data_IF_374628158807
#
_entry.id   IF_374628158807
#
_cell.length_a   1.000
_cell.length_b   1.000
_cell.length_c   1.000
_cell.angle_alpha   90.00
_cell.angle_beta   90.00
_cell.angle_gamma   90.00
#
_symmetry.space_group_name_H-M   'P 1'
#
loop_
_entity.id
_entity.type
_entity.pdbx_description
1 polymer ?
#
# COMPACT_ATOMS: atom_id res chain seq x y z
N UNK A 1 5.21 12.91 -13.59
CA UNK A 1 4.48 12.17 -12.46
C UNK A 1 5.36 11.15 -11.67
N UNK A 2 5.60 11.21 -10.73
CA UNK A 2 7.12 10.50 -10.11
C UNK A 2 6.68 9.51 -8.64
N UNK A 3 6.42 8.24 -8.78
CA UNK A 3 5.78 7.54 -7.89
C UNK A 3 7.13 6.93 -7.75
N UNK A 4 7.60 6.89 -6.14
CA UNK A 4 8.35 5.78 -5.18
C UNK A 4 7.37 4.65 -5.11
N UNK A 5 7.67 3.85 -5.55
CA UNK A 5 7.25 2.41 -5.35
C UNK A 5 7.60 1.62 -4.50
N UNK A 6 7.45 1.23 -3.56
CA UNK A 6 7.88 0.66 -2.02
C UNK A 6 7.44 -0.57 -1.90
N UNK A 7 7.90 -1.94 -1.60
CA UNK A 7 7.63 -3.36 -1.83
C UNK A 7 8.78 -4.04 -0.56
N UNK A 8 8.31 -5.01 -0.06
CA UNK A 8 8.98 -6.32 -0.04
C UNK A 8 8.62 -7.07 0.03
N UNK A 9 10.13 -8.42 -0.80
CA UNK A 9 9.80 -9.45 -1.35
C UNK A 9 10.39 -11.05 -0.59
N UNK A 10 10.26 -12.02 0.10
CA UNK A 10 10.43 -13.25 0.23
C UNK A 10 11.07 -13.97 -0.80
N UNK A 11 12.58 -13.75 -0.34
CA UNK A 11 13.13 -14.53 -1.60
C UNK A 11 13.74 -15.75 -0.76
N UNK A 12 13.32 -17.17 -0.89
CA UNK A 12 14.03 -18.56 0.09
C UNK A 12 15.18 -18.69 -0.76
N UNK A 13 15.83 -19.04 0.47
CA UNK A 13 17.63 -19.06 0.17
C UNK A 13 18.10 -20.68 0.90
N UNK A 14 18.49 -21.34 0.45
CA UNK A 14 19.06 -23.24 0.67
C UNK A 14 20.71 -22.75 1.76
N UNK A 15 20.89 -21.41 1.26
CA UNK A 15 22.15 -20.89 2.28
C UNK A 15 21.97 -21.38 3.70
N UNK A 16 23.27 -21.88 4.38
CA UNK A 16 23.25 -22.14 5.90
C UNK A 16 22.97 -21.31 7.40
N UNK A 17 23.04 -19.90 6.36
CA UNK A 17 22.47 -18.29 7.04
C UNK A 17 21.28 -18.20 6.96
N UNK A 18 20.63 -18.58 5.73
CA UNK A 18 19.24 -18.09 5.91
C UNK A 18 18.23 -18.62 7.02
N UNK A 19 17.80 -16.96 7.40
CA UNK A 19 16.60 -17.23 8.69
C UNK A 19 15.08 -17.62 8.29
N UNK A 20 14.13 -18.23 8.93
CA UNK A 20 13.15 -18.85 8.85
C UNK A 20 12.19 -17.45 8.15
N UNK A 21 11.32 -17.17 7.21
CA UNK A 21 10.37 -15.96 7.18
C UNK A 21 9.25 -16.38 7.77
N UNK A 22 8.26 -15.51 8.12
CA UNK A 22 6.97 -15.39 8.18
C UNK A 22 6.46 -16.54 7.54
N UNK A 23 6.09 -16.88 6.64
CA UNK A 23 5.75 -17.67 5.80
C UNK A 23 6.30 -19.24 5.72
N UNK A 24 7.18 -19.77 6.81
CA UNK A 24 7.56 -20.78 6.84
C UNK A 24 8.82 -21.08 5.99
N UNK A 25 9.37 -20.65 4.95
CA UNK A 25 10.48 -21.25 4.16
C UNK A 25 11.83 -20.29 4.46
N UNK A 26 13.08 -20.19 4.75
CA UNK A 26 14.07 -20.10 4.83
C UNK A 26 14.23 -19.25 3.94
N UNK A 27 15.02 -17.90 4.18
CA UNK A 27 15.27 -16.86 3.38
C UNK A 27 15.51 -15.96 3.52
N UNK A 28 15.17 -14.07 2.54
CA UNK A 28 15.40 -13.17 2.79
C UNK A 28 15.01 -12.27 2.45
N UNK A 29 14.04 -10.75 3.12
CA UNK A 29 13.15 -10.30 3.04
C UNK A 29 13.82 -8.91 2.61
N UNK A 30 14.08 -8.51 1.51
CA UNK A 30 15.05 -7.41 0.90
C UNK A 30 13.57 -6.40 0.91
N UNK A 31 14.18 -5.05 1.07
CA UNK A 31 12.90 -3.60 0.96
C UNK A 31 13.31 -3.55 -0.37
N UNK A 32 12.89 -3.02 -1.23
CA UNK A 32 12.91 -2.21 -2.52
C UNK A 32 11.99 -1.03 -2.40
N UNK A 33 12.85 0.28 -3.13
CA UNK A 33 11.32 1.37 -3.82
C UNK A 33 12.55 1.40 -5.39
N UNK A 34 11.78 1.39 -5.78
CA UNK A 34 11.80 1.83 -7.37
C UNK A 34 11.37 2.95 -7.64
N UNK A 35 11.75 3.81 -8.96
CA UNK A 35 11.00 4.65 -9.63
C UNK A 35 9.95 4.10 -10.45
N UNK A 36 8.53 4.63 -10.33
CA UNK A 36 7.11 3.34 -10.99
C UNK A 36 7.70 3.78 -12.53
N UNK A 37 7.32 4.88 -13.14
CA UNK A 37 7.78 5.50 -14.49
C UNK A 37 8.84 4.94 -14.96
N UNK A 38 10.08 4.76 -14.86
CA UNK A 38 11.31 4.50 -15.08
C UNK A 38 11.96 3.08 -14.91
N UNK A 39 11.36 2.53 -14.27
CA UNK A 39 12.01 1.12 -14.06
C UNK A 39 13.46 1.09 -13.59
N UNK A 40 13.01 2.05 -12.35
CA UNK A 40 14.63 1.87 -11.78
C UNK A 40 14.51 2.35 -10.18
N UNK A 41 15.93 1.26 -9.66
CA UNK A 41 15.86 0.91 -8.25
C UNK A 41 16.26 2.11 -8.07
N UNK A 42 15.53 3.31 -6.92
CA UNK A 42 15.88 4.32 -6.53
C UNK A 42 16.90 3.99 -4.92
N UNK A 43 16.91 2.72 -4.11
CA UNK A 43 16.87 2.53 -3.06
C UNK A 43 16.47 1.03 -2.08
N UNK A 44 17.37 0.43 -1.26
CA UNK A 44 17.37 -1.12 -1.07
C UNK A 44 17.39 -0.68 0.33
N UNK A 45 16.89 -1.92 0.78
CA UNK A 45 17.37 -2.76 1.83
C UNK A 45 17.26 -3.97 2.10
N UNK A 46 18.88 -4.69 2.10
CA UNK A 46 18.85 -5.95 2.41
C UNK A 46 18.45 -6.35 3.78
N UNK A 47 17.54 -7.48 4.24
CA UNK A 47 17.19 -8.01 5.36
C UNK A 47 16.88 -9.58 5.51
N UNK A 48 17.25 -9.92 6.69
CA UNK A 48 17.32 -11.64 6.93
C UNK A 48 15.66 -12.08 7.22
N UNK A 49 15.75 -13.33 6.82
CA UNK A 49 13.99 -13.94 6.95
C UNK A 49 13.59 -13.45 7.97
N UNK A 50 13.79 -13.33 9.06
CA UNK A 50 13.18 -13.76 10.03
C UNK A 50 12.41 -11.92 10.56
N UNK A 51 13.05 -10.46 10.05
CA UNK A 51 12.23 -9.75 10.06
C UNK A 51 11.07 -9.15 9.93
N UNK A 52 9.82 -8.37 10.48
CA UNK A 52 8.49 -8.25 10.33
C UNK A 52 8.78 -7.71 8.74
N UNK A 53 7.56 -7.69 8.02
CA UNK A 53 7.69 -6.97 6.83
C UNK A 53 7.34 -5.65 6.81
N UNK A 54 7.18 -5.10 7.97
CA UNK A 54 7.11 -3.77 8.35
C UNK A 54 8.07 -3.04 9.22
N UNK A 55 9.07 -3.89 9.46
CA UNK A 55 10.43 -3.03 9.72
C UNK A 55 10.99 -1.80 9.16
N UNK A 56 10.72 -1.19 9.76
CA UNK A 56 11.37 0.84 9.25
C UNK A 56 11.08 0.92 7.69
N UNK A 57 10.22 0.87 7.31
CA UNK A 57 10.16 1.38 5.87
C UNK A 57 9.96 2.32 5.67
N UNK A 58 10.33 3.38 6.69
CA UNK A 58 10.86 4.76 6.59
C UNK A 58 12.04 5.17 5.88
N UNK A 59 13.14 4.24 6.57
CA UNK A 59 14.47 4.31 6.40
C UNK A 59 14.81 4.47 4.65
N UNK A 60 13.80 3.61 3.96
CA UNK A 60 14.59 2.95 2.70
C UNK A 60 13.26 4.23 2.20
N UNK A 61 12.34 4.70 2.52
CA UNK A 61 11.44 5.26 1.72
C UNK A 61 12.39 6.93 1.35
N UNK A 62 12.79 7.48 3.06
CA UNK A 62 13.92 8.26 2.62
C UNK A 62 14.44 8.52 1.78
N UNK A 63 15.66 6.83 1.77
CA UNK A 63 16.59 6.69 0.78
C UNK A 63 16.11 7.27 -0.69
N UNK A 64 15.49 6.46 -0.93
CA UNK A 64 14.30 6.75 -2.32
C UNK A 64 14.50 8.11 -2.76
N UNK A 65 13.47 9.09 -1.79
CA UNK A 65 13.47 10.75 -2.05
C UNK A 65 14.08 11.38 -2.69
N UNK A 66 15.26 11.07 -1.75
CA UNK A 66 16.88 11.64 -1.80
C UNK A 66 17.48 11.16 -2.32
N UNK A 67 17.62 10.25 -3.45
CA UNK A 67 17.96 10.17 -4.53
C UNK A 67 17.76 10.61 -5.80
N UNK A 68 16.02 11.00 -5.83
CA UNK A 68 15.39 11.58 -6.86
C UNK A 68 16.02 12.92 -7.68
N UNK A 69 16.12 13.38 -8.62
CA UNK A 69 16.49 14.06 -9.57
C UNK A 69 15.96 15.49 -8.89
N UNK A 70 16.82 16.51 -8.78
CA UNK A 70 15.88 17.77 -8.18
C UNK A 70 14.99 18.42 -9.00
N UNK A 71 15.03 18.13 -10.16
CA UNK A 71 14.17 18.40 -11.38
C UNK A 71 12.68 17.79 -10.82
N UNK A 72 12.70 17.00 -10.22
CA UNK A 72 11.39 16.49 -9.34
C UNK A 72 10.38 17.44 -8.55
N UNK A 73 9.52 17.72 -8.90
CA UNK A 73 8.43 19.02 -8.14
C UNK A 73 7.26 17.86 -7.53
N UNK A 74 6.83 16.99 -8.17
CA UNK A 74 5.50 16.13 -8.19
C UNK A 74 5.64 14.81 -7.78
N UNK A 75 5.69 14.31 -6.53
CA UNK A 75 5.58 13.69 -5.79
C UNK A 75 4.83 12.32 -5.22
N UNK A 76 4.96 11.20 -5.52
CA UNK A 76 3.98 9.97 -5.09
C UNK A 76 4.64 8.71 -4.58
N UNK A 77 3.57 8.20 -3.78
CA UNK A 77 4.05 7.22 -2.66
C UNK A 77 2.94 6.09 -3.33
N UNK A 78 3.24 4.78 -3.48
CA UNK A 78 3.02 3.87 -3.47
C UNK A 78 3.51 2.66 -2.06
N UNK A 79 2.33 2.05 -1.91
CA UNK A 79 2.75 0.50 -0.86
C UNK A 79 2.22 -0.49 -0.35
N UNK A 80 2.41 -1.21 -0.42
CA UNK A 80 1.63 -2.78 0.10
C UNK A 80 1.38 -2.26 1.68
N UNK A 81 0.76 -3.25 1.88
CA UNK A 81 0.22 -3.69 3.46
C UNK A 81 1.91 -3.31 4.86
N UNK A 82 3.08 -3.51 3.72
CA UNK A 82 4.31 -3.64 4.76
C UNK A 82 4.61 -1.93 4.88
N UNK A 83 3.96 -1.31 4.01
CA UNK A 83 4.46 0.14 4.27
C UNK A 83 2.90 0.95 5.12
N UNK A 84 1.78 0.47 5.49
CA UNK A 84 1.09 0.51 6.45
C UNK A 84 1.33 0.57 7.75
N UNK A 85 2.56 1.63 8.23
CA UNK A 85 3.70 1.44 9.21
C UNK A 85 3.24 2.92 9.86
N UNK A 86 3.28 3.03 11.04
CA UNK A 86 3.08 4.84 11.41
C UNK A 86 3.96 5.50 11.55
N UNK A 87 5.48 5.37 11.49
CA UNK A 87 6.46 6.58 11.58
C UNK A 87 6.42 6.89 9.27
N UNK A 88 5.94 6.06 8.93
CA UNK A 88 5.90 6.20 7.24
C UNK A 88 5.06 6.79 6.84
N UNK A 89 3.45 6.49 7.51
CA UNK A 89 2.35 6.84 7.17
C UNK A 89 2.44 8.84 7.73
N UNK A 90 2.75 9.22 8.94
CA UNK A 90 3.54 10.45 9.68
C UNK A 90 4.23 10.70 8.43
N UNK A 91 4.96 10.38 8.51
CA UNK A 91 6.07 11.16 7.23
C UNK A 91 5.90 11.47 5.90
N UNK A 92 5.21 11.04 5.44
CA UNK A 92 4.41 10.88 4.05
C UNK A 92 3.30 11.92 4.48
N UNK A 93 2.17 12.27 5.45
CA UNK A 93 1.50 12.75 5.76
C UNK A 93 1.74 14.36 6.20
N UNK A 94 3.19 14.58 6.58
CA UNK A 94 3.47 15.85 6.83
C UNK A 94 4.34 16.68 5.99
N UNK A 95 4.13 17.29 5.36
CA UNK A 95 4.46 18.42 4.06
C UNK A 95 6.12 18.87 4.53
N UNK A 96 5.77 19.06 6.25
CA UNK A 96 7.38 20.12 6.56
C UNK A 96 8.17 18.70 7.35
N UNK A 97 8.25 17.36 6.51
CA UNK A 97 9.02 16.20 6.69
C UNK A 97 10.53 16.41 7.24
N UNK A 98 11.06 16.13 7.52
CA UNK A 98 12.71 16.11 8.10
C UNK A 98 12.95 15.06 6.81
N UNK A 99 14.03 14.92 6.01
CA UNK A 99 14.83 14.63 5.45
C UNK A 99 13.94 13.97 3.98
N UNK A 100 13.17 14.81 3.43
CA UNK A 100 12.08 14.46 2.35
C UNK A 100 11.98 15.90 1.44
N UNK A 101 11.78 15.27 0.70
CA UNK A 101 11.14 16.65 -0.23
C UNK A 101 9.99 17.50 0.60
N UNK A 102 10.09 19.06 0.79
CA UNK A 102 8.98 19.79 1.02
C UNK A 102 7.98 19.56 0.34
N UNK A 103 6.68 19.99 1.25
CA UNK A 103 5.45 19.81 0.15
C UNK A 103 4.99 18.91 0.54
N UNK A 104 3.57 18.43 -0.32
CA UNK A 104 3.17 16.94 -0.62
C UNK A 104 3.47 15.62 -1.58
N UNK A 105 3.52 14.96 -0.49
CA UNK A 105 3.49 13.27 -1.34
C UNK A 105 2.02 12.92 -1.25
N UNK A 106 1.48 12.51 -2.67
CA UNK A 106 -0.13 12.18 -2.68
C UNK A 106 0.91 10.15 -2.81
N UNK A 107 -0.10 9.62 -1.37
CA UNK A 107 0.43 8.26 -1.48
C UNK A 107 -1.22 7.03 -1.32
N UNK A 108 -0.89 5.88 -1.53
CA UNK A 108 -1.98 4.96 -1.93
C UNK A 108 -1.45 3.87 -1.15
N UNK A 109 -1.50 3.49 -0.07
CA UNK A 109 -0.98 2.47 0.55
C UNK A 109 -1.97 0.96 0.92
N UNK A 110 -2.17 -0.17 0.78
CA UNK A 110 -2.62 -1.18 1.09
C UNK A 110 -2.57 -1.09 2.87
N UNK A 111 -4.01 -1.04 3.74
CA UNK A 111 -4.03 -1.25 4.84
C UNK A 111 -4.45 -2.72 5.42
N UNK A 112 -3.92 -2.78 6.67
CA UNK A 112 -3.92 -3.99 7.55
C UNK A 112 -5.08 -4.17 7.86
N UNK A 113 -6.41 -4.68 7.66
CA UNK A 113 -7.66 -5.24 7.81
C UNK A 113 -7.58 -5.04 9.05
N UNK A 114 -8.79 -4.21 10.02
CA UNK A 114 -8.73 -4.18 11.19
C UNK A 114 -10.64 -4.77 11.02
N UNK A 115 -10.82 -5.07 12.27
CA UNK A 115 -12.40 -5.60 12.66
C UNK A 115 -13.03 -4.49 12.07
N UNK A 116 -12.84 -3.31 12.81
CA UNK A 116 -13.64 -2.21 12.77
C UNK A 116 -13.27 -1.52 11.57
N UNK A 117 -12.82 -1.24 10.36
CA UNK A 117 -12.67 -1.11 9.16
C UNK A 117 -13.41 -2.04 8.45
N UNK A 118 -13.31 -3.18 8.88
CA UNK A 118 -14.21 -4.60 7.94
C UNK A 118 -15.66 -4.41 8.11
N UNK A 119 -16.35 -3.93 9.27
CA UNK A 119 -17.37 -3.42 9.68
C UNK A 119 -18.37 -2.63 8.88
N UNK A 120 -17.03 -1.37 8.97
CA UNK A 120 -17.30 -0.06 8.07
C UNK A 120 -17.34 -0.38 6.75
N UNK A 121 -16.90 -1.43 6.37
CA UNK A 121 -16.83 -1.55 4.88
C UNK A 121 -17.83 -2.63 4.26
N UNK A 122 -18.30 -3.13 5.32
CA UNK A 122 -19.65 -4.13 5.10
C UNK A 122 -20.96 -3.40 5.14
N UNK A 123 -20.45 -1.87 5.69
CA UNK A 123 -21.86 -1.02 5.76
C UNK A 123 -21.69 -0.13 4.47
N UNK A 124 -21.29 0.00 3.14
CA UNK A 124 -21.18 0.71 2.25
C UNK A 124 -22.33 0.15 1.16
N UNK A 125 -23.47 0.82 0.84
CA UNK A 125 -24.26 0.17 0.29
C UNK A 125 -23.96 -0.41 -1.03
N UNK A 126 -24.70 -0.89 -1.36
CA UNK A 126 -24.31 -1.61 -2.42
C UNK A 126 -24.15 -1.23 -4.09
N UNK A 127 -25.00 -0.11 -4.36
CA UNK A 127 -25.00 1.27 -5.22
C UNK A 127 -23.66 1.74 -5.44
N UNK A 128 -22.87 2.03 -4.27
CA UNK A 128 -21.61 2.72 -4.17
C UNK A 128 -20.27 1.71 -4.66
N UNK A 129 -20.37 0.50 -4.77
CA UNK A 129 -19.37 -0.42 -5.23
C UNK A 129 -19.36 -0.15 -6.96
N UNK A 130 -18.08 0.43 -7.25
CA UNK A 130 -18.03 0.10 -8.69
C UNK A 130 -16.99 -0.23 -9.60
N UNK A 131 -17.05 -1.43 -10.45
CA UNK A 131 -16.01 -1.77 -11.18
C UNK A 131 -14.53 -1.23 -11.46
N UNK A 132 -13.71 -2.33 -11.48
CA UNK A 132 -12.51 -1.53 -11.66
C UNK A 132 -11.31 -2.49 -13.00
N UNK A 133 -10.69 -1.62 -13.34
CA UNK A 133 -9.54 -2.47 -14.12
C UNK A 133 -10.20 -3.65 -15.30
N UNK A 134 -9.43 -4.56 -15.93
CA UNK A 134 -9.83 -5.34 -17.10
C UNK A 134 -10.74 -6.49 -16.53
N UNK A 135 -11.85 -6.94 -16.71
CA UNK A 135 -12.94 -7.92 -16.88
C UNK A 135 -12.18 -8.85 -16.40
N UNK A 136 -11.95 -9.68 -15.45
CA UNK A 136 -11.74 -11.22 -15.13
C UNK A 136 -12.64 -12.38 -15.11
N UNK A 137 -12.44 -13.54 -16.04
CA UNK A 137 -13.49 -14.54 -15.70
C UNK A 137 -13.44 -14.31 -15.09
N UNK A 138 -14.96 -14.69 -13.68
CA UNK A 138 -15.57 -15.56 -12.46
C UNK A 138 -14.76 -14.73 -11.54
N UNK A 139 -14.68 -13.52 -11.80
CA UNK A 139 -14.10 -12.66 -10.07
C UNK A 139 -14.74 -11.03 -11.15
N UNK A 140 -15.58 -10.70 -9.66
CA UNK A 140 -16.04 -9.32 -9.70
C UNK A 140 -14.59 -8.70 -9.29
N UNK A 141 -14.26 -7.91 -9.86
CA UNK A 141 -13.41 -6.48 -9.21
C UNK A 141 -14.06 -4.74 -9.21
N UNK A 142 -14.67 -4.57 -7.37
CA UNK A 142 -15.15 -3.78 -7.33
C UNK A 142 -14.84 -2.55 -6.36
N UNK A 143 -14.79 -1.11 -6.04
CA UNK A 143 -14.21 -0.69 -5.14
C UNK A 143 -15.22 0.49 -4.92
N UNK A 144 -14.99 1.06 -3.60
CA UNK A 144 -16.24 1.85 -3.22
C UNK A 144 -15.18 2.86 -1.60
N UNK A 145 -15.95 4.24 -1.80
CA UNK A 145 -14.85 5.09 -0.31
C UNK A 145 -16.12 4.40 0.52
N UNK A 146 -15.05 4.40 1.53
CA UNK A 146 -15.46 3.62 3.44
C UNK A 146 -15.43 4.99 4.00
N UNK A 147 -16.65 5.58 4.32
CA UNK A 147 -16.37 6.55 5.52
C UNK A 147 -15.98 5.73 6.77
N UNK A 148 -14.37 5.93 7.59
CA UNK A 148 -13.82 5.32 8.65
C UNK A 148 -12.95 6.34 8.97
N UNK A 149 -12.98 5.96 10.45
CA UNK A 149 -12.22 7.16 10.84
C UNK A 149 -10.88 6.29 11.82
N UNK A 150 -9.76 6.38 11.51
CA UNK A 150 -8.79 5.19 12.08
C UNK A 150 -8.62 5.79 13.38
N UNK A 151 -8.85 4.73 14.79
CA UNK A 151 -7.91 5.42 15.50
C UNK A 151 -6.57 5.27 15.70
N UNK A 152 -5.71 4.91 14.88
CA UNK A 152 -4.26 5.18 14.60
C UNK A 152 -4.23 6.56 14.48
N UNK A 153 -3.35 7.20 15.52
CA UNK A 153 -2.90 8.77 15.30
C UNK A 153 -1.59 8.67 13.89
N UNK A 154 -2.07 8.56 12.79
CA UNK A 154 -1.01 8.73 11.82
C UNK A 154 -1.04 10.26 11.39
N UNK A 155 -2.33 11.02 11.60
CA UNK A 155 -2.29 12.64 10.71
C UNK A 155 -1.61 13.59 12.06
N UNK A 156 -0.64 14.12 11.79
CA UNK A 156 -0.02 15.24 12.28
C UNK A 156 -1.12 16.09 12.44
N UNK A 157 -1.09 16.93 13.67
CA UNK A 157 -2.36 17.91 13.62
C UNK A 157 -2.58 19.34 12.38
N UNK A 158 -3.39 19.53 12.12
CA UNK A 158 -3.86 19.70 10.84
C UNK A 158 -3.31 19.18 9.27
N UNK A 159 -3.48 17.97 9.30
CA UNK A 159 -3.16 17.30 7.88
C UNK A 159 -4.73 17.45 7.40
N UNK A 160 -4.78 16.81 6.00
CA UNK A 160 -6.03 16.56 5.66
C UNK A 160 -6.79 15.12 6.20
N UNK A 161 -7.87 15.04 6.24
CA UNK A 161 -8.22 13.63 6.58
C UNK A 161 -7.59 12.80 5.62
N UNK A 162 -7.37 11.44 5.87
CA UNK A 162 -7.24 10.17 5.13
C UNK A 162 -8.23 9.58 4.75
N UNK A 163 -8.64 8.90 3.24
CA UNK A 163 -9.78 8.48 2.63
C UNK A 163 -9.71 6.68 2.94
N UNK A 164 -10.27 6.44 2.98
CA UNK A 164 -10.24 4.87 2.79
C UNK A 164 -10.90 3.93 1.83
N UNK A 165 -10.31 3.74 0.94
CA UNK A 165 -10.99 3.19 -0.90
C UNK A 165 -10.94 1.22 -0.32
N UNK A 166 -12.16 0.81 -0.70
CA UNK A 166 -12.37 -0.54 0.11
C UNK A 166 -12.37 -1.01 -1.57
N UNK A 167 -11.78 -2.40 -1.32
CA UNK A 167 -11.57 -3.25 -2.88
C UNK A 167 -12.26 -4.76 -2.10
N UNK A 168 -13.23 -5.06 -3.47
CA UNK A 168 -14.05 -6.08 -2.89
C UNK A 168 -14.12 -7.34 -4.71
N UNK A 169 -13.07 -8.17 -4.46
CA UNK A 169 -13.15 -9.20 -5.16
C UNK A 169 -14.46 -10.53 -4.69
N UNK A 170 -14.99 -10.63 -5.66
CA UNK A 170 -16.37 -11.61 -5.67
C UNK A 170 -16.20 -12.72 -6.66
N UNK A 171 -16.31 -14.27 -6.54
CA UNK A 171 -16.58 -14.93 -6.99
C UNK A 171 -18.03 -15.39 -7.70
N UNK A 172 -18.13 -15.17 -9.48
CA UNK A 172 -19.69 -15.21 -9.93
C UNK A 172 -19.82 -16.83 -9.48
N UNK A 173 -19.82 -17.78 -9.77
CA UNK A 173 -20.37 -19.26 -9.77
C UNK A 173 -19.65 -19.90 -9.18
N UNK A 174 -19.99 -20.16 -7.63
CA UNK A 174 -19.63 -21.28 -6.54
C UNK A 174 -18.76 -21.58 -6.20
N UNK A 175 -17.16 -20.48 -6.27
CA UNK A 175 -16.13 -20.54 -6.23
C UNK A 175 -16.05 -20.26 -5.13
N UNK A 176 -15.21 -20.47 -4.16
CA UNK A 176 -14.56 -19.99 -2.60
C UNK A 176 -13.12 -19.63 -3.27
N UNK A 177 -12.72 -18.73 -2.93
CA UNK A 177 -11.12 -18.45 -2.35
C UNK A 177 -10.70 -19.49 -1.41
N UNK A 178 -9.29 -19.24 -1.60
CA UNK A 178 -8.03 -20.50 -1.16
C UNK A 178 -9.09 -20.80 0.56
N UNK A 179 -9.31 -19.34 0.89
CA UNK A 179 -9.71 -19.52 2.81
C UNK A 179 -11.16 -19.82 3.22
N UNK A 180 -11.63 -20.49 1.65
CA UNK A 180 -13.51 -20.76 1.87
C UNK A 180 -14.28 -19.53 1.51
N UNK A 181 -14.27 -18.27 1.71
CA UNK A 181 -14.88 -17.39 0.80
C UNK A 181 -15.33 -16.96 -0.24
N UNK A 182 -16.32 -16.53 -0.38
CA UNK A 182 -17.02 -16.42 -2.07
C UNK A 182 -16.47 -14.41 -2.15
N UNK A 183 -16.03 -13.81 -1.16
CA UNK A 183 -15.75 -12.74 -1.22
C UNK A 183 -14.73 -12.15 -0.11
N UNK A 184 -13.74 -11.45 -0.89
CA UNK A 184 -12.40 -11.00 -0.26
C UNK A 184 -12.39 -9.39 -0.30
N UNK A 185 -12.30 -8.63 0.84
CA UNK A 185 -12.34 -7.72 1.21
C UNK A 185 -10.74 -6.54 1.30
N UNK A 186 -10.69 -5.93 0.62
CA UNK A 186 -9.30 -5.42 0.82
C UNK A 186 -9.01 -3.49 1.23
N UNK A 187 -8.60 -3.06 1.57
CA UNK A 187 -8.64 -1.78 1.55
C UNK A 187 -6.98 -0.72 0.95
N UNK A 188 -7.35 0.56 0.76
CA UNK A 188 -6.15 1.16 0.26
C UNK A 188 -6.48 2.79 1.13
N UNK A 189 -5.38 3.53 1.81
CA UNK A 189 -5.36 4.51 2.34
C UNK A 189 -4.83 5.41 1.85
N UNK A 190 -5.18 6.16 1.51
CA UNK A 190 -4.67 7.74 0.31
C UNK A 190 -5.11 9.22 1.23
N UNK A 191 -4.35 10.02 1.16
CA UNK A 191 -4.32 11.34 0.95
C UNK A 191 -4.76 12.03 -0.41
N UNK A 192 -5.02 11.64 -1.44
CA UNK A 192 -5.49 12.10 -2.73
C UNK A 192 -6.66 12.10 -2.88
N UNK A 193 -7.46 13.30 -3.04
CA UNK A 193 -8.96 13.72 -2.49
C UNK A 193 -9.30 13.75 -3.99
N UNK A 194 -8.59 14.44 -4.55
CA UNK A 194 -8.87 14.97 -6.69
C UNK A 194 -9.17 13.95 -7.50
N UNK A 195 -8.94 12.60 -6.98
CA UNK A 195 -8.97 10.83 -7.95
C UNK A 195 -10.39 10.62 -7.26
N UNK A 196 -11.14 9.57 -8.68
CA UNK A 196 -11.43 8.70 -8.15
C UNK A 196 -11.18 7.85 -7.73
N UNK A 197 -11.93 7.24 -7.21
CA UNK A 197 -11.97 6.04 -6.10
C UNK A 197 -11.43 4.29 -7.36
N UNK A 198 -12.13 4.51 -8.35
CA UNK A 198 -11.14 3.75 -9.43
C UNK A 198 -10.31 3.96 -9.70
N UNK A 199 -10.07 5.42 -10.40
CA UNK A 199 -8.72 6.16 -10.80
C UNK A 199 -7.36 5.68 -10.04
N UNK A 200 -7.87 5.90 -8.49
CA UNK A 200 -6.66 5.50 -7.40
C UNK A 200 -6.13 3.73 -7.62
N UNK A 201 -6.95 3.17 -7.32
CA UNK A 201 -7.23 1.74 -7.78
C UNK A 201 -6.32 1.25 -8.48
N UNK A 202 -6.67 1.94 -9.86
CA UNK A 202 -5.77 1.55 -10.86
C UNK A 202 -4.47 1.76 -10.96
N UNK A 203 -4.65 3.21 -10.66
CA UNK A 203 -2.92 3.84 -10.48
C UNK A 203 -1.96 2.89 -9.55
N UNK A 204 -3.25 2.44 -8.36
CA UNK A 204 -2.35 1.45 -7.18
C UNK A 204 -1.45 0.29 -7.84
N UNK A 205 -2.38 -0.30 -8.41
CA UNK A 205 -1.93 -1.71 -9.10
C UNK A 205 -1.54 -1.72 -10.60
N UNK A 206 -1.00 -0.19 -11.15
CA UNK A 206 -0.61 -0.63 -12.80
C UNK A 206 0.95 -0.59 -12.45
N UNK A 207 1.67 -1.74 -13.09
CA UNK A 207 3.18 -1.78 -12.88
C UNK A 207 3.60 -1.40 -14.25
#
# INVERSE_FOLDING_TARGET
MWTVDQDTTIIESRKQEALHTYEGPRGYQPMLAVWAEMDAVLADEFRDGNVPAQMAPLTVAKAAFAALPKTVTTYYYRGDSACHEKELLRWLANEKREEGPPGCIGFAISVRMSEALREAILEVPEKEWKAYGEPEPGIDRECAEVVFVSNQQAEPKNSQPLRYIAIRLRQRQGGLFADGSSVRHFAVLSNIWDWEAVKLIEWRYTM
#
